data_IF_948749288049
#
_entry.id   IF_948749288049
#
_cell.length_a   1.000
_cell.length_b   1.000
_cell.length_c   1.000
_cell.angle_alpha   90.00
_cell.angle_beta   90.00
_cell.angle_gamma   90.00
#
_symmetry.space_group_name_H-M   'P 1'
#
loop_
_entity.id
_entity.type
_entity.pdbx_description
1 polymer ?
#
# COMPACT_ATOMS: atom_id res chain seq x y z
N UNK A 1 -22.37 -0.05 3.52
CA UNK A 1 -21.45 -0.74 3.97
C UNK A 1 -19.96 -0.55 3.22
N UNK A 2 -19.29 0.64 4.40
CA UNK A 2 -18.20 0.97 3.94
C UNK A 2 -16.98 0.34 3.38
N UNK A 3 -16.89 -0.09 2.34
CA UNK A 3 -15.40 -0.98 2.25
C UNK A 3 -14.22 -0.03 2.38
N UNK A 4 -13.77 -0.11 3.12
CA UNK A 4 -12.21 0.32 3.56
C UNK A 4 -11.54 0.05 2.75
N UNK A 5 -10.63 0.52 2.48
CA UNK A 5 -9.19 0.35 1.46
C UNK A 5 -8.24 0.94 1.96
N UNK A 6 -6.91 0.12 2.11
CA UNK A 6 -5.98 1.19 2.44
C UNK A 6 -5.05 1.19 1.65
N UNK A 7 -4.28 1.82 1.09
CA UNK A 7 -3.31 1.96 0.06
C UNK A 7 -1.94 2.32 0.80
N UNK A 8 -0.90 1.42 0.70
CA UNK A 8 0.35 1.82 0.74
C UNK A 8 1.44 2.00 -0.52
N UNK A 9 1.70 3.30 -0.61
CA UNK A 9 3.04 3.77 -1.38
C UNK A 9 4.64 3.29 -1.27
N UNK A 10 4.95 3.01 -2.06
CA UNK A 10 6.28 2.27 -2.09
C UNK A 10 7.39 2.86 -2.78
N UNK A 11 8.45 3.28 -2.68
CA UNK A 11 9.17 3.93 -3.88
C UNK A 11 9.46 2.35 -5.02
N UNK A 12 9.41 1.43 -4.66
CA UNK A 12 10.15 0.04 -5.86
C UNK A 12 9.39 -1.05 -5.51
N UNK A 13 9.24 -1.78 -6.20
CA UNK A 13 8.63 -2.65 -7.13
C UNK A 13 8.66 -3.83 -5.28
N UNK A 14 10.43 -4.31 -5.08
CA UNK A 14 10.65 -5.03 -4.49
C UNK A 14 10.21 -4.65 -3.41
N UNK A 15 10.03 -3.19 -2.39
CA UNK A 15 9.12 -2.81 -1.44
C UNK A 15 8.11 -3.74 -0.99
N UNK A 16 7.54 -3.44 -2.63
CA UNK A 16 5.75 -3.32 -2.68
C UNK A 16 5.37 -4.82 -2.64
N UNK A 17 6.32 -5.95 -2.87
CA UNK A 17 6.11 -7.21 -3.48
C UNK A 17 6.73 -7.63 -1.84
N UNK A 18 7.91 -7.55 -0.98
CA UNK A 18 7.52 -7.71 0.46
C UNK A 18 7.06 -7.65 1.41
N UNK A 19 6.11 -6.04 1.10
CA UNK A 19 4.98 -5.46 2.10
C UNK A 19 3.81 -6.34 1.74
N UNK A 20 3.73 -6.26 0.56
CA UNK A 20 2.64 -7.59 0.32
C UNK A 20 2.44 -8.60 0.77
N UNK A 21 3.82 -9.47 0.59
CA UNK A 21 3.96 -10.98 1.44
C UNK A 21 3.46 -10.57 3.08
N UNK A 22 4.35 -9.72 3.67
CA UNK A 22 4.50 -9.47 5.25
C UNK A 22 3.16 -9.01 6.04
N UNK A 23 2.32 -8.06 5.17
CA UNK A 23 1.22 -7.70 5.04
C UNK A 23 -0.02 -9.36 5.52
N UNK A 24 -0.06 -10.25 4.67
CA UNK A 24 -0.82 -11.02 5.03
C UNK A 24 0.27 -12.15 6.28
N UNK A 25 0.98 -12.05 6.45
CA UNK A 25 1.96 -13.16 7.47
C UNK A 25 1.57 -12.00 8.83
N UNK A 26 1.77 -10.52 8.77
CA UNK A 26 1.39 -10.03 9.98
C UNK A 26 0.43 -9.33 10.56
N UNK A 27 -0.66 -9.06 9.18
CA UNK A 27 -2.00 -8.93 10.19
C UNK A 27 -2.66 -9.63 9.21
N UNK A 28 -2.96 -10.70 8.96
CA UNK A 28 -3.44 -11.86 9.00
C UNK A 28 -4.81 -11.38 7.60
N UNK A 29 -4.62 -10.85 6.67
CA UNK A 29 -5.12 -10.33 5.55
C UNK A 29 -5.77 -11.56 4.89
N UNK A 30 -7.39 -11.40 4.70
CA UNK A 30 -7.55 -12.86 3.91
C UNK A 30 -7.67 -12.36 2.59
N UNK A 31 -7.53 -11.26 2.09
CA UNK A 31 -7.29 -10.86 0.79
C UNK A 31 -6.11 -10.61 0.16
N UNK A 32 -5.90 -11.47 -0.68
CA UNK A 32 -4.24 -10.79 -1.30
C UNK A 32 -3.90 -9.00 -2.11
N UNK A 33 -3.11 -8.29 -1.21
CA UNK A 33 -3.24 -6.99 -1.67
C UNK A 33 -2.60 -6.90 -3.30
N UNK A 34 -3.36 -5.93 -3.92
CA UNK A 34 -3.22 -6.01 -5.23
C UNK A 34 -2.09 -4.56 -5.43
N UNK A 35 -1.06 -4.93 -6.19
CA UNK A 35 0.12 -4.11 -6.23
C UNK A 35 -0.16 -3.39 -7.97
N UNK A 36 -0.10 -1.71 -7.86
CA UNK A 36 -0.14 -0.91 -8.57
C UNK A 36 0.92 -0.56 -9.22
N UNK A 37 0.92 -0.32 -10.45
CA UNK A 37 2.29 0.41 -11.15
C UNK A 37 1.57 2.13 -11.60
N UNK A 38 1.83 2.96 -10.78
CA UNK A 38 1.73 4.20 -10.96
C UNK A 38 2.88 5.08 -11.44
N UNK A 39 2.17 5.90 -12.84
CA UNK A 39 3.78 6.30 -13.21
C UNK A 39 3.42 7.71 -12.87
N UNK A 40 4.34 8.47 -12.04
CA UNK A 40 4.20 9.86 -12.00
C UNK A 40 4.72 10.78 -13.30
N UNK A 41 3.09 11.48 -13.46
CA UNK A 41 3.11 12.42 -14.74
C UNK A 41 4.14 13.56 -14.60
N UNK A 42 5.78 13.02 -14.85
CA UNK A 42 7.14 13.44 -15.17
C UNK A 42 6.67 14.58 -16.50
N UNK A 43 6.59 15.92 -16.50
CA UNK A 43 7.07 16.67 -17.65
C UNK A 43 8.07 15.98 -18.14
N UNK A 44 8.33 15.38 -19.05
CA UNK A 44 9.88 15.37 -20.26
C UNK A 44 10.31 14.26 -20.38
N UNK A 45 10.44 12.94 -18.83
CA UNK A 45 11.50 12.00 -19.08
C UNK A 45 10.74 11.13 -17.70
N UNK A 46 9.74 10.57 -17.72
CA UNK A 46 9.16 10.20 -16.58
C UNK A 46 9.96 8.75 -15.79
N UNK A 47 11.02 8.72 -15.58
CA UNK A 47 11.36 7.58 -15.15
C UNK A 47 11.25 7.00 -13.67
N UNK A 48 10.47 8.15 -12.34
CA UNK A 48 9.88 8.52 -11.40
C UNK A 48 8.05 6.77 -11.57
N UNK A 49 8.35 5.86 -11.27
CA UNK A 49 7.06 5.11 -11.09
C UNK A 49 7.16 4.97 -9.46
N UNK A 50 6.16 4.95 -8.75
CA UNK A 50 5.20 4.53 -7.75
C UNK A 50 4.82 3.02 -7.90
N UNK A 51 4.68 2.23 -6.49
CA UNK A 51 4.19 1.08 -6.30
C UNK A 51 3.02 1.57 -5.55
N UNK A 52 1.96 1.26 -5.61
CA UNK A 52 0.83 1.22 -4.83
C UNK A 52 0.19 -0.61 -4.26
N UNK A 53 0.18 -0.39 -3.19
CA UNK A 53 -0.48 -1.45 -2.40
C UNK A 53 -1.37 -1.59 -1.97
N UNK A 54 -2.86 -1.90 -2.46
CA UNK A 54 -3.84 -2.11 -2.03
C UNK A 54 -4.10 -3.07 -0.97
N UNK A 55 -4.95 -2.61 0.25
CA UNK A 55 -5.30 -3.76 1.05
C UNK A 55 -6.82 -3.67 1.25
N UNK A 56 -7.65 -4.77 1.04
CA UNK A 56 -8.94 -4.25 1.28
C UNK A 56 -8.81 -4.71 3.02
N UNK A 57 -10.51 -4.05 3.60
CA UNK A 57 -10.17 -4.20 5.01
C UNK A 57 -11.98 -3.85 5.35
N UNK A 58 -12.88 -4.60 4.38
CA UNK A 58 -14.35 -4.54 4.30
C UNK A 58 -15.05 -4.47 5.72
N UNK A 59 -14.25 -4.78 6.88
CA UNK A 59 -14.28 -4.93 8.07
C UNK A 59 -13.66 -3.96 9.70
N UNK A 60 -12.78 -2.93 8.72
CA UNK A 60 -11.97 -1.90 9.57
C UNK A 60 -11.16 -2.57 10.58
N UNK A 61 -11.06 -3.70 10.45
CA UNK A 61 -9.88 -4.15 11.64
C UNK A 61 -8.33 -4.09 11.73
N UNK A 62 -8.11 -3.47 10.73
CA UNK A 62 -6.41 -2.81 9.91
C UNK A 62 -6.40 -1.52 10.96
N UNK A 63 -5.36 -1.51 11.88
CA UNK A 63 -5.05 -0.45 12.56
C UNK A 63 -4.01 0.27 11.43
N UNK A 64 -4.82 1.45 10.92
CA UNK A 64 -3.96 2.31 10.40
C UNK A 64 -2.68 2.89 10.72
N UNK A 65 -2.51 3.33 11.81
CA UNK A 65 -1.25 3.84 12.79
C UNK A 65 -0.10 2.39 12.47
N UNK A 66 -0.82 0.93 12.80
CA UNK A 66 0.36 0.20 12.13
C UNK A 66 0.68 -0.08 11.01
N UNK A 67 -0.49 0.27 10.20
CA UNK A 67 0.01 0.19 8.47
C UNK A 67 0.68 1.29 8.53
N UNK A 68 0.66 2.79 8.51
CA UNK A 68 1.79 3.72 8.41
C UNK A 68 2.49 3.83 8.68
N UNK A 69 2.80 2.88 10.47
CA UNK A 69 4.43 2.60 10.51
C UNK A 69 4.96 1.10 9.80
N UNK A 70 4.22 0.60 9.59
CA UNK A 70 5.31 -0.65 8.79
C UNK A 70 5.22 0.14 7.51
N UNK A 71 4.11 0.91 6.53
CA UNK A 71 4.92 1.15 5.14
C UNK A 71 6.05 2.34 5.41
N UNK A 72 6.67 2.99 6.36
CA UNK A 72 7.67 3.58 6.71
C UNK A 72 9.11 3.09 6.99
N UNK A 73 8.95 1.45 7.10
CA UNK A 73 10.05 0.42 7.37
C UNK A 73 10.35 0.43 5.78
N UNK A 74 9.44 0.95 4.97
CA UNK A 74 10.50 0.57 3.43
C UNK A 74 10.14 1.65 2.70
N UNK A 75 10.35 2.78 3.64
CA UNK A 75 10.61 4.19 2.85
C UNK A 75 9.61 4.57 2.34
N UNK A 76 8.19 3.82 2.42
CA UNK A 76 6.59 4.06 1.99
C UNK A 76 5.85 4.95 2.79
N UNK A 77 4.62 5.12 2.04
CA UNK A 77 3.72 5.96 3.27
C UNK A 77 1.79 5.34 2.96
N UNK A 78 1.49 5.37 3.90
CA UNK A 78 -0.31 4.91 4.05
C UNK A 78 -0.80 6.20 3.06
N UNK A 79 -1.23 6.14 1.93
CA UNK A 79 -2.44 6.98 1.50
C UNK A 79 -3.43 6.87 2.36
N UNK A 80 -3.93 8.05 2.92
CA UNK A 80 -5.32 8.70 3.84
C UNK A 80 -6.64 8.02 3.11
N UNK A 81 -7.43 7.32 3.79
CA UNK A 81 -8.56 7.16 3.02
C UNK A 81 -9.39 8.25 2.19
N UNK A 82 -9.20 8.14 1.18
CA UNK A 82 -9.87 8.73 0.38
C UNK A 82 -11.06 9.18 0.51
N UNK A 83 -11.60 10.36 1.13
CA UNK A 83 -12.99 10.81 1.82
C UNK A 83 -13.96 10.23 1.05
#
# INVERSE_FOLDING_TARGET
MSDVRHVLVLPDRDAAEEVALELGERFGIVEEPQLIRDALAGEDDAEDVQWLVVVEDPDGRLDTAALHAFAAEYEGWLEGPAT
#
